data_IF_109611023955
#
_entry.id   IF_109611023955
#
_cell.length_a   1.000
_cell.length_b   1.000
_cell.length_c   1.000
_cell.angle_alpha   90.00
_cell.angle_beta   90.00
_cell.angle_gamma   90.00
#
_symmetry.space_group_name_H-M   'P 1'
#
loop_
_entity.id
_entity.type
_entity.pdbx_description
1 polymer ?
#
# COMPACT_ATOMS: atom_id res chain seq x y z
N UNK A 1 14.25 -6.29 1.07
CA UNK A 1 14.65 -5.06 1.13
C UNK A 1 15.73 -3.89 0.51
N UNK A 2 16.87 -5.06 0.61
CA UNK A 2 18.26 -4.54 -0.02
C UNK A 2 18.24 -4.03 -1.63
N UNK A 3 17.32 -4.83 -2.32
CA UNK A 3 16.61 -4.46 -3.91
C UNK A 3 15.81 -3.00 -3.89
N UNK A 4 15.52 -2.68 -3.22
CA UNK A 4 14.79 -1.86 -3.10
C UNK A 4 15.61 -0.22 -3.26
N UNK A 5 16.19 -0.11 -2.06
CA UNK A 5 17.45 1.02 -1.62
C UNK A 5 18.68 0.82 -2.33
N UNK A 6 19.32 -0.65 -2.70
CA UNK A 6 20.68 -0.16 -3.85
C UNK A 6 20.57 -0.56 -5.31
N UNK A 7 19.39 -1.05 -5.58
CA UNK A 7 19.12 -1.18 -7.09
C UNK A 7 18.32 -0.09 -7.69
N UNK A 8 17.18 -0.08 -6.99
CA UNK A 8 16.15 1.18 -7.34
C UNK A 8 16.48 2.57 -6.47
N UNK A 9 17.20 2.45 -5.93
CA UNK A 9 17.63 3.76 -4.96
C UNK A 9 16.07 4.30 -4.50
N UNK A 10 15.46 3.79 -4.25
CA UNK A 10 14.17 3.73 -3.96
C UNK A 10 14.11 4.20 -2.14
N UNK A 11 13.40 5.48 -2.10
CA UNK A 11 12.96 5.41 -0.29
C UNK A 11 12.36 5.26 -0.01
N UNK A 12 12.11 4.15 0.96
CA UNK A 12 11.37 3.35 2.40
C UNK A 12 10.61 4.17 2.82
N UNK A 13 9.49 4.36 2.87
CA UNK A 13 9.36 5.45 3.93
C UNK A 13 8.01 4.49 5.22
N UNK A 14 7.96 3.17 5.10
CA UNK A 14 7.59 2.23 6.34
C UNK A 14 8.19 1.29 5.52
N UNK A 15 8.68 0.34 6.56
CA UNK A 15 9.19 -1.30 6.37
C UNK A 15 8.15 -1.86 7.04
N UNK A 16 6.82 -1.85 8.09
CA UNK A 16 5.80 -2.54 8.33
C UNK A 16 4.99 -1.81 9.14
N UNK A 17 3.59 -1.85 9.22
CA UNK A 17 2.98 -1.74 9.71
C UNK A 17 2.05 -2.39 11.33
N UNK A 18 1.75 -1.47 12.36
CA UNK A 18 0.79 -1.76 13.24
C UNK A 18 -0.09 -2.29 12.71
N UNK A 19 -0.59 -3.56 11.73
CA UNK A 19 -2.05 -3.91 11.08
C UNK A 19 -2.41 -5.45 11.67
N UNK A 20 -3.42 -6.17 11.73
CA UNK A 20 -4.04 -7.50 11.74
C UNK A 20 -5.10 -7.42 10.81
N UNK A 21 -4.83 -7.99 9.04
CA UNK A 21 -3.44 -9.23 8.92
C UNK A 21 -3.12 -7.80 7.93
N UNK A 22 -1.57 -8.27 7.99
CA UNK A 22 -0.42 -6.99 7.23
C UNK A 22 0.10 -6.76 7.52
N UNK A 23 0.91 -7.12 8.86
CA UNK A 23 2.22 -6.33 9.31
C UNK A 23 3.34 -6.27 8.44
N UNK A 24 3.62 -7.27 7.78
CA UNK A 24 5.03 -6.89 6.75
C UNK A 24 4.76 -5.98 5.62
N UNK A 25 3.93 -5.46 5.61
CA UNK A 25 3.37 -4.12 4.15
C UNK A 25 4.44 -3.59 4.48
N UNK A 26 5.53 -3.00 3.14
CA UNK A 26 6.44 -2.31 2.98
C UNK A 26 5.70 -1.07 2.10
N UNK A 27 5.73 0.29 2.16
CA UNK A 27 5.60 1.06 0.99
C UNK A 27 7.12 1.92 0.78
N UNK A 28 7.22 2.25 -0.81
CA UNK A 28 8.66 2.79 -0.82
C UNK A 28 8.09 3.74 -2.51
N UNK A 29 8.72 4.78 -2.86
CA UNK A 29 8.80 5.62 -4.00
C UNK A 29 10.30 5.52 -4.54
N UNK A 30 10.42 5.61 -5.75
CA UNK A 30 11.83 5.37 -6.49
C UNK A 30 10.75 6.74 -7.55
N UNK A 31 11.97 7.01 -7.96
CA UNK A 31 12.26 8.46 -9.14
C UNK A 31 13.05 7.39 -10.74
N UNK A 32 12.10 7.19 -11.38
CA UNK A 32 12.68 6.51 -12.14
C UNK A 32 12.24 7.20 -14.39
N UNK A 33 13.60 7.57 -14.64
CA UNK A 33 13.08 8.24 -15.81
C UNK A 33 12.42 9.78 -15.60
N UNK A 34 12.56 10.36 -14.50
CA UNK A 34 12.15 11.63 -13.93
C UNK A 34 10.75 11.69 -13.51
N UNK A 35 10.35 10.27 -14.15
CA UNK A 35 8.84 10.13 -13.05
C UNK A 35 8.98 8.92 -12.02
N UNK A 36 8.47 9.75 -10.85
CA UNK A 36 7.91 9.37 -9.58
C UNK A 36 7.19 8.14 -9.49
N UNK A 37 7.56 6.97 -9.10
CA UNK A 37 7.08 5.85 -8.82
C UNK A 37 6.51 5.26 -7.69
N UNK A 38 5.53 4.53 -7.31
CA UNK A 38 5.16 4.27 -6.33
C UNK A 38 5.21 2.41 -6.22
N UNK A 39 6.50 1.80 -5.00
CA UNK A 39 6.51 0.44 -5.07
C UNK A 39 5.23 -0.06 -3.75
N UNK A 40 4.60 -1.08 -3.73
CA UNK A 40 4.12 -1.53 -2.31
C UNK A 40 4.35 -3.09 -2.52
N UNK A 41 5.23 -2.98 -1.53
CA UNK A 41 5.45 -4.70 -0.69
C UNK A 41 4.45 -4.95 -0.02
N UNK A 42 3.70 -5.92 -0.61
CA UNK A 42 2.45 -6.65 0.17
C UNK A 42 2.52 -8.13 1.03
N UNK A 43 2.31 -8.43 1.87
CA UNK A 43 2.28 -9.71 2.93
C UNK A 43 2.13 -11.02 1.66
N UNK A 44 3.07 -12.03 1.26
CA UNK A 44 2.97 -13.24 0.63
C UNK A 44 1.83 -14.21 0.91
N UNK A 45 1.12 -13.60 2.29
CA UNK A 45 -0.33 -14.36 2.61
C UNK A 45 -1.51 -13.99 1.42
N UNK A 46 -2.14 -14.61 0.39
CA UNK A 46 -2.66 -14.00 -0.40
C UNK A 46 -4.34 -13.29 0.47
N UNK A 47 -4.41 -13.85 1.57
CA UNK A 47 -5.60 -12.97 2.49
C UNK A 47 -4.64 -12.40 2.64
N UNK A 48 -3.83 -11.56 3.33
CA UNK A 48 -3.12 -10.50 4.02
C UNK A 48 -2.87 -9.43 2.56
N UNK A 49 -2.95 -10.40 1.76
CA UNK A 49 -2.33 -9.48 0.12
C UNK A 49 -3.48 -8.49 -0.59
N UNK A 50 -5.19 -9.29 -0.36
CA UNK A 50 -6.03 -8.44 -0.79
C UNK A 50 -6.63 -7.83 0.06
N UNK A 51 -6.59 -8.06 1.48
CA UNK A 51 -6.92 -6.75 2.33
C UNK A 51 -6.00 -5.56 2.08
N UNK A 52 -4.65 -5.53 2.29
CA UNK A 52 -3.47 -4.57 2.34
C UNK A 52 -3.51 -3.88 0.81
N UNK A 53 -4.11 -4.68 -0.50
CA UNK A 53 -4.15 -4.11 -1.90
C UNK A 53 -5.51 -2.82 -1.09
N UNK A 54 -6.67 -3.15 -0.63
CA UNK A 54 -7.25 -2.33 -0.79
C UNK A 54 -7.25 -1.31 0.43
N UNK A 55 -6.73 -1.62 1.05
CA UNK A 55 -6.04 -0.41 2.00
C UNK A 55 -5.20 0.55 1.66
N UNK A 56 -4.52 0.01 0.66
CA UNK A 56 -3.08 1.32 0.45
C UNK A 56 -3.21 1.12 -1.16
N UNK A 57 -3.19 0.35 -1.95
CA UNK A 57 -3.25 0.25 -3.26
C UNK A 57 -4.48 0.66 -4.31
N UNK A 58 -5.50 0.35 -3.88
CA UNK A 58 -6.98 1.05 -4.72
C UNK A 58 -6.87 2.69 -4.21
N UNK A 59 -6.67 2.99 -3.01
CA UNK A 59 -7.21 4.47 -2.56
C UNK A 59 -5.33 5.24 -3.64
N UNK A 60 -4.63 4.43 -3.32
CA UNK A 60 -3.88 5.23 -4.21
C UNK A 60 -3.85 5.46 -5.75
N UNK A 61 -4.16 4.34 -6.41
CA UNK A 61 -4.48 3.78 -7.70
C UNK A 61 -5.42 5.24 -7.77
N UNK A 62 -7.20 5.57 -6.83
CA UNK A 62 -7.83 6.56 -7.29
C UNK A 62 -7.67 7.88 -7.21
N UNK A 63 -6.50 8.21 -6.33
CA UNK A 63 -5.90 9.38 -5.46
C UNK A 63 -5.02 9.63 -7.47
N UNK A 64 -4.35 8.61 -7.99
CA UNK A 64 -3.39 8.98 -9.31
C UNK A 64 -4.37 9.06 -10.40
N UNK A 65 -5.32 8.75 -10.76
CA UNK A 65 -6.44 8.88 -11.40
C UNK A 65 -6.99 10.05 -11.25
N UNK A 66 -7.34 10.76 -10.06
CA UNK A 66 -7.64 12.18 -9.91
C UNK A 66 -9.30 12.38 -9.03
N UNK A 67 -9.41 10.52 -8.44
CA UNK A 67 -10.80 10.51 -7.96
C UNK A 67 -10.94 11.90 -6.24
N UNK A 68 -12.05 12.73 -6.68
CA UNK A 68 -12.14 13.50 -5.11
C UNK A 68 -11.93 13.22 -3.83
N UNK A 69 -12.45 11.75 -3.87
CA UNK A 69 -12.40 11.27 -2.51
C UNK A 69 -11.67 9.50 -2.89
N UNK A 70 -10.51 9.01 -2.57
CA UNK A 70 -9.95 7.90 -3.18
C UNK A 70 -10.11 6.95 -1.64
N UNK A 71 -10.86 7.12 -0.85
CA UNK A 71 -11.35 6.39 0.28
C UNK A 71 -12.39 5.51 0.41
N UNK A 72 -12.74 4.19 0.76
CA UNK A 72 -14.01 3.71 1.18
C UNK A 72 -14.82 4.44 2.00
N UNK A 73 -16.11 4.66 1.19
CA UNK A 73 -17.40 4.76 2.38
C UNK A 73 -17.10 3.55 3.31
N UNK A 74 -17.08 4.06 4.69
CA UNK A 74 -17.43 3.66 5.81
C UNK A 74 -19.35 3.24 6.40
N UNK A 75 -18.94 2.06 6.56
CA UNK A 75 -20.66 2.04 6.91
C UNK A 75 -20.75 1.34 8.65
N UNK A 76 -21.47 1.77 9.80
CA UNK A 76 -21.66 1.67 10.72
C UNK A 76 -22.82 0.37 10.78
N UNK A 77 -22.12 -1.10 11.11
CA UNK A 77 -22.86 -2.39 11.21
C UNK A 77 -22.91 -2.52 12.62
N UNK A 78 -23.88 -3.60 13.43
CA UNK A 78 -24.22 -4.26 14.33
C UNK A 78 -23.88 -5.48 14.21
N UNK A 79 -22.69 -6.24 14.33
CA UNK A 79 -22.38 -7.44 14.72
C UNK A 79 -23.37 -8.15 15.60
N UNK A 80 -24.52 -9.09 14.97
CA UNK A 80 -25.53 -10.09 15.96
C UNK A 80 -24.77 -11.35 15.64
N UNK A 81 -24.07 -12.18 16.57
CA UNK A 81 -24.38 -13.15 16.97
C UNK A 81 -25.14 -14.52 17.18
#
# INVERSE_FOLDING_TARGET
>A
KQVLTLDLKAKIHFGSVLMKPGKPTTFASCDFNGIKKLIFGLPGNPVSATVTSHLFVIPACRKLCGWPNPFYTTVKVKVTL
#
